data_IF_531986666986
#
_entry.id   IF_531986666986
#
_cell.length_a   1.000
_cell.length_b   1.000
_cell.length_c   1.000
_cell.angle_alpha   90.00
_cell.angle_beta   90.00
_cell.angle_gamma   90.00
#
_symmetry.space_group_name_H-M   'P 1'
#
loop_
_entity.id
_entity.type
_entity.pdbx_description
1 polymer ?
#
# COMPACT_ATOMS: atom_id res chain seq x y z
N UNK A 1 -21.15 -2.27 35.56
CA UNK A 1 -22.39 -1.58 34.29
C UNK A 1 -22.06 -2.80 32.75
N UNK A 2 -23.15 -3.35 32.65
CA UNK A 2 -22.75 -3.72 31.01
C UNK A 2 -22.49 -3.16 29.33
N UNK A 3 -21.69 -3.29 28.98
CA UNK A 3 -21.59 -2.89 27.73
C UNK A 3 -22.41 -3.18 27.08
N UNK A 4 -23.38 -2.91 26.47
CA UNK A 4 -24.67 -3.45 25.66
C UNK A 4 -24.14 -3.70 24.38
N UNK A 5 -24.37 -5.40 24.02
CA UNK A 5 -23.38 -5.95 22.92
C UNK A 5 -24.79 -5.28 21.70
N UNK A 6 -24.52 -4.26 21.28
CA UNK A 6 -25.79 -3.84 20.06
C UNK A 6 -24.66 -4.17 18.54
N UNK A 7 -23.84 -5.73 18.80
CA UNK A 7 -22.84 -5.96 17.54
C UNK A 7 -23.28 -7.17 17.12
N UNK A 8 -24.77 -7.49 16.57
CA UNK A 8 -24.92 -8.45 16.29
C UNK A 8 -24.90 -8.50 14.99
N UNK A 9 -23.70 -8.55 14.59
CA UNK A 9 -22.90 -8.71 12.81
C UNK A 9 -23.68 -9.82 12.69
N UNK A 10 -23.74 -10.25 11.53
CA UNK A 10 -24.26 -11.65 10.77
C UNK A 10 -22.74 -12.21 10.56
N UNK A 11 -21.92 -11.40 10.49
CA UNK A 11 -20.11 -11.35 10.48
C UNK A 11 -19.41 -12.21 11.40
N UNK A 12 -19.71 -12.63 12.39
CA UNK A 12 -19.18 -13.41 13.33
C UNK A 12 -18.14 -12.43 14.46
N UNK A 13 -17.83 -12.51 15.44
CA UNK A 13 -17.15 -11.65 16.62
C UNK A 13 -15.91 -11.38 15.82
N UNK A 14 -15.64 -10.07 16.33
CA UNK A 14 -13.92 -9.45 15.99
C UNK A 14 -13.20 -10.15 17.02
N UNK A 15 -11.82 -10.79 16.52
CA UNK A 15 -10.98 -11.56 16.71
C UNK A 15 -10.33 -11.18 17.70
N UNK A 16 -10.25 -9.23 18.15
CA UNK A 16 -9.51 -9.20 19.12
C UNK A 16 -9.70 -8.01 19.30
N UNK A 17 -9.85 -7.05 20.73
CA UNK A 17 -10.35 -5.67 21.15
C UNK A 17 -9.50 -4.62 19.79
N UNK A 18 -8.51 -4.49 19.29
CA UNK A 18 -8.38 -3.92 18.10
C UNK A 18 -9.30 -3.63 17.10
N UNK A 19 -9.60 -5.00 16.90
CA UNK A 19 -10.58 -5.37 15.47
C UNK A 19 -11.73 -4.75 16.26
N UNK A 20 -12.30 -4.66 17.07
CA UNK A 20 -13.76 -4.97 17.87
C UNK A 20 -14.17 -2.89 17.84
N UNK A 21 -12.66 -2.21 18.08
CA UNK A 21 -12.39 -0.69 18.17
C UNK A 21 -12.34 -0.21 16.40
N UNK A 22 -11.79 -1.14 15.23
CA UNK A 22 -11.80 -0.95 14.17
C UNK A 22 -13.18 -1.06 13.35
N UNK A 23 -13.12 -2.47 13.65
CA UNK A 23 -14.90 -2.56 13.21
C UNK A 23 -16.36 -1.52 13.64
N UNK A 24 -15.75 -1.18 15.03
CA UNK A 24 -16.99 -0.17 15.27
C UNK A 24 -16.96 0.99 15.09
N UNK A 25 -15.62 1.69 14.72
CA UNK A 25 -15.56 3.03 13.38
C UNK A 25 -15.65 2.78 12.30
N UNK A 26 -15.96 1.78 11.59
CA UNK A 26 -16.41 1.53 10.20
C UNK A 26 -18.16 1.69 10.40
N UNK A 27 -18.50 1.17 11.32
CA UNK A 27 -20.49 1.06 11.29
C UNK A 27 -20.65 2.63 12.05
N UNK A 28 -19.80 3.24 12.79
CA UNK A 28 -20.25 4.56 13.32
C UNK A 28 -20.34 5.75 11.93
N UNK A 29 -19.24 5.59 11.29
CA UNK A 29 -18.65 6.40 10.24
C UNK A 29 -19.51 6.01 8.84
N UNK A 30 -19.94 5.25 8.66
CA UNK A 30 -21.03 4.86 7.95
C UNK A 30 -22.48 4.87 8.12
N UNK A 31 -22.67 4.08 9.37
CA UNK A 31 -24.13 5.00 10.17
C UNK A 31 -24.20 6.12 9.99
N UNK A 32 -23.74 7.18 10.15
CA UNK A 32 -23.53 8.80 10.39
C UNK A 32 -23.05 9.34 9.12
N UNK A 33 -23.31 8.98 7.94
CA UNK A 33 -22.17 9.16 7.06
C UNK A 33 -21.76 10.87 6.69
N UNK A 34 -23.46 10.96 6.57
CA UNK A 34 -24.05 12.43 5.91
C UNK A 34 -23.26 13.72 7.27
N UNK A 35 -23.72 13.39 8.40
CA UNK A 35 -23.02 14.24 9.62
C UNK A 35 -21.32 14.01 9.33
N UNK A 36 -20.82 13.00 9.43
CA UNK A 36 -19.38 12.79 9.17
C UNK A 36 -19.20 13.77 7.48
N UNK A 37 -19.75 13.94 6.67
CA UNK A 37 -19.35 14.22 5.84
C UNK A 37 -19.53 15.78 5.81
N UNK A 38 -20.44 16.43 6.87
CA UNK A 38 -21.07 17.89 7.11
C UNK A 38 -19.51 18.35 8.07
N UNK A 39 -19.24 17.71 8.93
CA UNK A 39 -18.28 18.08 9.58
C UNK A 39 -16.84 17.55 9.12
N UNK A 40 -16.77 16.86 7.95
CA UNK A 40 -15.24 17.24 7.78
C UNK A 40 -15.09 18.30 6.44
N UNK A 41 -16.02 18.70 5.91
CA UNK A 41 -16.25 19.39 5.16
C UNK A 41 -15.83 21.14 5.98
N UNK A 42 -16.37 21.20 7.09
CA UNK A 42 -16.85 22.49 8.09
C UNK A 42 -15.05 22.14 8.72
N UNK A 43 -14.25 21.31 8.95
CA UNK A 43 -13.06 21.42 9.95
C UNK A 43 -12.04 21.81 8.68
N UNK A 44 -12.36 21.61 7.25
CA UNK A 44 -11.36 21.67 6.27
C UNK A 44 -11.75 23.29 5.88
N UNK A 45 -12.83 23.96 5.59
CA UNK A 45 -12.79 24.92 5.08
C UNK A 45 -12.44 25.54 6.83
N UNK A 46 -12.80 25.72 7.71
CA UNK A 46 -12.54 26.60 9.06
C UNK A 46 -10.94 26.37 8.88
N UNK A 47 -9.81 25.91 8.99
CA UNK A 47 -8.93 25.41 9.04
C UNK A 47 -8.27 26.49 7.80
N UNK A 48 -8.77 26.04 6.33
CA UNK A 48 -8.09 26.96 5.23
C UNK A 48 -8.88 28.20 5.10
N UNK A 49 -9.76 28.49 5.95
CA UNK A 49 -10.07 30.05 6.02
C UNK A 49 -9.56 31.18 5.19
N UNK A 50 -8.38 30.91 5.83
CA UNK A 50 -7.90 32.52 5.39
C UNK A 50 -6.57 31.67 3.89
N UNK A 51 -6.66 30.71 3.14
CA UNK A 51 -5.87 30.50 1.84
C UNK A 51 -6.20 31.22 1.18
N UNK A 52 -5.03 31.61 0.91
CA UNK A 52 -5.41 32.67 -0.85
C UNK A 52 -6.60 31.72 -1.72
N UNK A 53 -6.94 31.08 -2.14
CA UNK A 53 -7.94 29.84 -2.68
C UNK A 53 -9.25 30.36 -2.33
N UNK A 54 -9.86 30.07 -0.80
CA UNK A 54 -10.61 30.31 -0.24
C UNK A 54 -11.05 31.77 -0.48
N UNK A 55 -10.06 33.02 0.09
CA UNK A 55 -10.41 34.29 -0.14
C UNK A 55 -10.98 34.65 -1.78
N UNK A 56 -10.08 33.64 -3.08
CA UNK A 56 -10.76 34.48 -3.86
C UNK A 56 -11.87 34.33 -4.20
N UNK A 57 -13.07 33.35 -3.74
CA UNK A 57 -13.97 33.13 -3.86
C UNK A 57 -14.88 33.57 -2.56
N UNK A 58 -14.50 34.58 -2.10
CA UNK A 58 -15.18 35.39 -0.81
C UNK A 58 -15.89 34.39 -0.14
N UNK A 59 -15.42 33.11 0.59
CA UNK A 59 -16.27 32.26 1.28
C UNK A 59 -16.25 32.49 2.50
N UNK A 60 -15.56 34.18 3.00
CA UNK A 60 -15.34 34.56 4.21
C UNK A 60 -15.58 33.96 5.56
N UNK A 61 -15.04 32.13 5.53
CA UNK A 61 -14.63 31.88 6.62
C UNK A 61 -16.42 30.83 7.24
N UNK A 62 -17.37 31.12 6.02
CA UNK A 62 -18.17 30.20 6.25
C UNK A 62 -17.61 28.63 5.65
N UNK A 63 -18.24 27.77 6.56
CA UNK A 63 -18.32 26.35 7.05
C UNK A 63 -19.36 25.85 6.46
N UNK A 64 -20.55 25.77 6.35
CA UNK A 64 -21.81 25.02 5.70
C UNK A 64 -21.33 24.94 4.59
N UNK A 65 -22.13 23.58 4.17
CA UNK A 65 -22.32 23.06 2.54
C UNK A 65 -22.85 23.61 1.44
N UNK A 66 -23.73 24.80 2.13
CA UNK A 66 -25.16 25.17 1.10
C UNK A 66 -24.00 26.41 0.43
N UNK A 67 -23.10 27.48 1.07
CA UNK A 67 -22.77 28.25 0.90
C UNK A 67 -20.87 27.86 0.24
N UNK A 68 -20.84 26.78 0.30
CA UNK A 68 -19.49 26.22 -0.04
C UNK A 68 -19.92 25.68 -1.63
N UNK A 69 -21.07 24.88 -1.45
CA UNK A 69 -21.41 25.09 -3.13
C UNK A 69 -21.70 26.07 -4.14
N UNK A 70 -22.47 26.89 -3.22
CA UNK A 70 -22.69 28.07 -4.35
C UNK A 70 -21.24 29.21 -4.66
N UNK A 71 -20.22 29.35 -4.32
CA UNK A 71 -19.01 30.11 -3.84
C UNK A 71 -17.95 29.25 -4.47
N UNK A 72 -17.45 27.64 -4.03
CA UNK A 72 -16.59 27.26 -4.36
C UNK A 72 -16.82 26.50 -6.22
N UNK A 73 -16.42 26.46 -7.01
CA UNK A 73 -16.59 26.28 -8.42
C UNK A 73 -16.09 24.65 -8.31
N UNK A 74 -16.48 23.82 -9.41
CA UNK A 74 -15.95 22.41 -9.44
C UNK A 74 -14.84 22.84 -10.48
N UNK A 75 -13.53 22.20 -10.46
CA UNK A 75 -12.07 22.14 -10.76
C UNK A 75 -11.63 21.01 -11.69
N UNK A 76 -10.60 21.18 -12.65
CA UNK A 76 -9.91 19.67 -13.53
C UNK A 76 -8.46 20.49 -12.36
N UNK A 77 -7.45 19.68 -12.65
CA UNK A 77 -6.10 20.08 -12.58
C UNK A 77 -5.21 20.78 -13.29
N UNK A 78 -6.21 21.27 -14.49
CA UNK A 78 -5.50 22.49 -15.18
C UNK A 78 -5.63 23.35 -14.64
N UNK A 79 -6.60 24.07 -14.00
CA UNK A 79 -7.26 25.15 -13.31
C UNK A 79 -6.48 25.15 -11.72
N UNK A 80 -5.87 24.21 -11.69
CA UNK A 80 -5.08 24.09 -10.09
C UNK A 80 -3.99 24.31 -10.38
N UNK A 81 -3.62 24.27 -11.56
CA UNK A 81 -1.94 24.27 -12.10
C UNK A 81 -1.03 25.26 -11.63
N UNK A 82 -1.44 26.45 -11.72
CA UNK A 82 -0.48 27.68 -11.63
C UNK A 82 -0.61 27.68 -10.03
N UNK A 83 -1.48 27.22 -8.56
CA UNK A 83 -1.23 27.22 -7.82
C UNK A 83 -0.23 26.73 -7.23
N UNK A 84 -0.26 25.24 -7.96
CA UNK A 84 0.47 24.19 -7.50
C UNK A 84 1.82 24.43 -7.91
N UNK A 85 1.89 24.89 -9.31
CA UNK A 85 3.38 25.59 -9.73
C UNK A 85 4.28 26.27 -9.11
N UNK A 86 3.52 27.46 -8.21
CA UNK A 86 3.75 28.59 -7.43
C UNK A 86 4.61 27.82 -5.97
N UNK A 87 3.78 26.92 -5.51
CA UNK A 87 4.00 26.22 -4.17
C UNK A 87 5.05 25.10 -4.78
N UNK A 88 5.45 24.56 -6.16
CA UNK A 88 7.15 23.60 -6.40
C UNK A 88 7.60 24.80 -6.75
N UNK A 89 7.70 26.18 -6.82
CA UNK A 89 8.86 26.67 -7.08
C UNK A 89 9.31 27.62 -5.96
N UNK A 90 8.97 27.17 -4.52
CA UNK A 90 9.08 27.46 -3.63
C UNK A 90 8.17 28.76 -2.92
N UNK A 91 6.72 29.24 -3.40
CA UNK A 91 5.98 29.30 -2.28
C UNK A 91 5.35 29.04 -1.09
N UNK A 92 5.60 29.37 -0.18
CA UNK A 92 5.16 28.55 0.70
C UNK A 92 4.05 29.45 1.83
N UNK A 93 3.45 30.58 1.18
CA UNK A 93 1.96 31.10 1.81
C UNK A 93 1.35 30.47 1.47
N UNK A 94 0.07 30.57 2.08
CA UNK A 94 -0.92 29.68 2.34
C UNK A 94 -1.93 29.41 1.09
N UNK A 95 -1.58 29.60 0.27
CA UNK A 95 -2.23 29.05 -1.28
C UNK A 95 -3.28 28.17 -0.96
N UNK A 96 -3.42 26.83 -0.95
CA UNK A 96 -4.36 25.75 -0.83
C UNK A 96 -4.70 25.42 0.45
N UNK A 97 -3.68 25.62 1.29
CA UNK A 97 -3.58 24.73 2.78
C UNK A 97 -2.95 25.74 3.74
N UNK A 98 -3.82 25.66 4.85
CA UNK A 98 -3.09 26.77 5.93
C UNK A 98 -1.64 25.75 6.69
N UNK A 99 -2.23 24.13 6.53
CA UNK A 99 -1.01 23.78 6.72
C UNK A 99 0.47 23.70 5.43
N UNK A 100 1.46 23.73 6.14
CA UNK A 100 2.42 23.88 5.09
C UNK A 100 2.74 22.44 4.36
N UNK A 101 2.25 22.50 2.30
CA UNK A 101 2.69 21.26 1.96
C UNK A 101 3.71 21.04 2.54
N UNK A 102 3.99 19.12 2.56
CA UNK A 102 5.17 18.89 3.11
C UNK A 102 5.68 17.48 1.66
N UNK A 103 5.43 17.44 0.97
CA UNK A 103 5.26 17.33 -0.66
C UNK A 103 4.45 16.66 -1.42
N UNK A 104 4.71 16.19 -2.80
CA UNK A 104 3.96 16.12 -4.12
C UNK A 104 3.89 14.76 -4.22
N UNK A 105 2.28 13.71 -4.16
CA UNK A 105 1.81 13.22 -4.81
C UNK A 105 1.76 13.03 -5.91
N UNK A 106 2.72 12.22 -7.01
CA UNK A 106 2.31 12.13 -8.22
C UNK A 106 1.55 11.04 -8.46
N UNK A 107 0.35 11.63 -9.50
CA UNK A 107 -0.26 10.90 -10.00
C UNK A 107 0.00 9.81 -11.23
N UNK A 108 -0.67 8.79 -11.64
CA UNK A 108 -0.30 7.97 -12.64
C UNK A 108 -0.71 8.68 -14.29
N UNK A 109 -1.95 9.51 -13.56
CA UNK A 109 -2.29 10.03 -14.42
C UNK A 109 -1.76 11.49 -15.30
N UNK A 110 -1.42 11.87 -16.45
CA UNK A 110 -0.64 12.89 -16.72
C UNK A 110 -1.44 14.30 -17.12
N UNK A 111 -0.75 15.25 -16.98
CA UNK A 111 -1.50 16.76 -18.30
C UNK A 111 0.18 17.13 -18.55
N UNK A 112 -0.40 17.25 -19.80
CA UNK A 112 1.41 17.92 -21.09
C UNK A 112 2.38 16.55 -20.72
N UNK A 113 2.11 15.46 -20.85
CA UNK A 113 3.27 14.39 -20.40
C UNK A 113 3.60 14.17 -19.20
N UNK A 114 3.33 15.33 -18.35
CA UNK A 114 3.56 15.37 -17.24
C UNK A 114 3.03 14.79 -15.62
N UNK A 115 3.49 13.89 -14.77
CA UNK A 115 3.10 13.52 -13.88
C UNK A 115 2.14 14.50 -13.68
N UNK A 116 0.84 14.59 -12.38
CA UNK A 116 -0.12 15.27 -12.05
C UNK A 116 0.69 15.50 -10.94
N UNK A 117 0.99 16.91 -10.07
CA UNK A 117 1.45 16.88 -8.50
C UNK A 117 0.27 17.36 -7.79
N UNK A 118 0.12 16.42 -6.73
CA UNK A 118 -1.13 16.23 -6.24
C UNK A 118 -0.16 16.85 -4.62
N UNK A 119 -0.44 18.36 -4.24
CA UNK A 119 0.17 18.38 -2.75
C UNK A 119 -0.34 18.02 -1.57
N UNK A 120 0.07 17.52 -0.69
CA UNK A 120 -0.37 16.75 0.55
C UNK A 120 0.38 17.57 1.58
N UNK A 121 -0.12 17.96 2.83
CA UNK A 121 -0.29 17.62 4.02
C UNK A 121 0.72 16.57 5.31
N UNK A 122 1.28 16.20 6.36
CA UNK A 122 1.80 15.70 6.58
C UNK A 122 0.61 15.02 7.90
N UNK A 123 -0.46 15.34 7.84
CA UNK A 123 -1.07 14.98 8.82
C UNK A 123 -2.25 13.84 7.74
N UNK A 124 -2.18 14.46 6.26
CA UNK A 124 -2.93 13.20 5.13
C UNK A 124 -2.04 11.13 5.60
N UNK A 125 -0.76 11.67 5.80
CA UNK A 125 -0.48 10.60 6.11
C UNK A 125 -0.96 9.41 7.73
N UNK A 126 -1.58 10.30 8.67
CA UNK A 126 -2.21 9.75 9.49
C UNK A 126 -3.23 8.72 9.03
N UNK A 127 -4.16 9.85 8.25
CA UNK A 127 -5.36 9.53 7.82
C UNK A 127 -5.13 8.17 6.42
N UNK A 128 -4.16 7.89 5.90
CA UNK A 128 -3.78 6.94 5.12
C UNK A 128 -3.88 5.64 5.95
N UNK A 129 -2.98 6.10 7.23
CA UNK A 129 -2.44 4.63 8.08
C UNK A 129 -3.88 4.42 8.74
N UNK A 130 -4.30 5.22 8.98
CA UNK A 130 -5.91 4.99 9.72
C UNK A 130 -6.65 3.86 8.84
N UNK A 131 -6.65 3.99 7.41
CA UNK A 131 -7.38 3.65 6.49
C UNK A 131 -7.21 2.35 6.12
N UNK A 132 -5.33 2.29 6.28
CA UNK A 132 -4.75 0.98 6.17
C UNK A 132 -4.89 -0.09 7.35
N UNK A 133 -5.33 0.42 8.74
CA UNK A 133 -5.48 -0.46 10.19
C UNK A 133 -6.74 -0.61 10.00
N UNK A 134 -7.90 -0.30 9.02
CA UNK A 134 -9.19 -1.38 9.01
C UNK A 134 -9.19 -2.03 7.91
N UNK A 135 -8.22 -2.55 7.14
CA UNK A 135 -8.09 -3.57 6.60
C UNK A 135 -7.99 -5.18 7.30
N UNK A 136 -7.10 -5.13 7.96
CA UNK A 136 -6.97 -6.83 8.68
C UNK A 136 -8.52 -6.82 9.65
N UNK A 137 -8.93 -6.11 10.02
CA UNK A 137 -10.33 -6.30 11.17
C UNK A 137 -11.12 -7.00 10.49
N UNK A 138 -11.42 -6.30 8.84
CA UNK A 138 -12.55 -6.54 7.80
C UNK A 138 -11.96 -7.65 7.28
N UNK A 139 -10.86 -8.66 7.13
CA UNK A 139 -10.41 -9.61 6.47
C UNK A 139 -10.29 -10.92 7.84
N UNK A 140 -10.54 -10.47 9.02
CA UNK A 140 -10.43 -11.27 9.71
C UNK A 140 -12.20 -12.14 9.81
N UNK A 141 -13.03 -11.09 9.49
CA UNK A 141 -14.51 -11.95 9.72
C UNK A 141 -14.61 -12.63 9.03
N UNK A 142 -13.93 -13.12 7.91
CA UNK A 142 -13.96 -13.72 6.35
C UNK A 142 -13.16 -14.58 6.58
N UNK A 143 -11.62 -14.76 6.94
CA UNK A 143 -10.53 -15.26 6.92
C UNK A 143 -9.60 -15.52 8.01
N UNK A 144 -10.00 -16.67 8.64
CA UNK A 144 -9.54 -17.29 10.13
C UNK A 144 -7.84 -17.20 10.06
N UNK A 145 -7.37 -16.98 10.76
CA UNK A 145 -5.66 -17.32 11.11
C UNK A 145 -4.62 -16.89 10.35
N UNK A 146 -5.04 -15.51 9.85
CA UNK A 146 -3.86 -14.98 9.14
C UNK A 146 -2.96 -14.67 9.54
N UNK A 147 -3.35 -14.59 11.17
CA UNK A 147 -2.36 -13.68 12.74
C UNK A 147 -1.49 -14.87 12.78
N UNK A 148 -1.50 -15.93 12.39
CA UNK A 148 -0.52 -17.35 12.06
C UNK A 148 0.42 -17.65 11.18
N UNK A 149 0.15 -16.92 10.22
CA UNK A 149 1.01 -17.09 8.85
C UNK A 149 2.16 -15.30 8.88
N UNK A 150 2.36 -15.52 7.64
CA UNK A 150 3.18 -13.84 6.81
C UNK A 150 2.72 -13.47 5.36
N UNK A 151 2.34 -12.79 5.08
CA UNK A 151 2.13 -12.19 4.16
C UNK A 151 2.96 -12.10 2.68
N UNK A 152 3.08 -12.77 1.80
CA UNK A 152 3.92 -12.33 0.67
C UNK A 152 3.34 -11.42 -0.41
N UNK A 153 3.50 -10.15 -0.29
CA UNK A 153 3.86 -9.54 -1.12
C UNK A 153 4.76 -8.22 -1.64
N UNK A 154 4.70 -8.35 -3.10
CA UNK A 154 5.45 -7.46 -3.62
C UNK A 154 5.69 -6.07 -3.72
N UNK A 155 5.49 -5.23 -3.34
CA UNK A 155 6.21 -4.20 -3.07
C UNK A 155 6.94 -3.05 -3.30
N UNK A 156 6.99 -2.49 -4.00
CA UNK A 156 7.72 -1.15 -5.10
C UNK A 156 8.14 -0.04 -4.80
N UNK A 157 9.15 0.43 -4.47
CA UNK A 157 9.25 1.87 -4.91
C UNK A 157 9.43 2.25 -6.17
N UNK A 158 9.31 4.00 -6.25
CA UNK A 158 9.36 4.03 -7.70
C UNK A 158 10.65 5.22 -7.25
N UNK A 159 11.17 5.69 -8.63
CA UNK A 159 11.39 7.12 -8.96
C UNK A 159 11.26 8.40 -8.05
N UNK A 160 12.10 9.54 -7.45
CA UNK A 160 11.52 10.42 -6.81
C UNK A 160 12.28 11.62 -7.15
N UNK A 161 11.58 12.97 -7.70
CA UNK A 161 11.86 14.14 -7.87
C UNK A 161 12.11 15.19 -6.99
N UNK A 162 12.89 16.07 -7.29
CA UNK A 162 12.87 17.21 -6.13
C UNK A 162 12.08 18.74 -7.23
N UNK A 163 11.32 19.57 -6.25
CA UNK A 163 10.44 20.23 -7.53
C UNK A 163 11.46 21.36 -7.41
N UNK A 164 11.77 22.96 -8.26
CA UNK A 164 12.86 23.94 -8.13
C UNK A 164 12.52 24.24 -6.53
N UNK A 165 11.65 24.35 -5.99
CA UNK A 165 11.55 25.03 -4.24
C UNK A 165 12.04 23.76 -3.48
N UNK A 166 12.42 22.72 -3.77
CA UNK A 166 13.19 21.55 -3.23
C UNK A 166 11.97 20.97 -2.02
N UNK A 167 10.34 20.48 -2.73
CA UNK A 167 9.73 19.63 -1.71
C UNK A 167 10.33 18.61 -3.11
N UNK A 168 9.47 17.16 -2.39
CA UNK A 168 10.02 15.88 -2.84
C UNK A 168 8.60 15.48 -3.63
N UNK A 169 8.71 15.13 -4.85
CA UNK A 169 7.32 14.33 -5.93
C UNK A 169 7.87 13.34 -5.97
N UNK A 170 6.90 12.32 -5.43
CA UNK A 170 6.97 10.67 -5.70
C UNK A 170 5.78 10.08 -6.04
N UNK A 171 5.36 9.07 -6.01
CA UNK A 171 4.23 8.12 -6.25
C UNK A 171 3.66 8.05 -4.75
N UNK A 172 1.97 8.08 -4.28
CA UNK A 172 1.52 7.70 -2.79
C UNK A 172 2.46 6.80 -2.29
N UNK A 173 2.61 5.48 -2.71
CA UNK A 173 3.20 4.53 -2.21
C UNK A 173 4.51 4.22 -1.58
N UNK A 174 5.25 5.01 -2.79
CA UNK A 174 6.73 5.30 -2.52
C UNK A 174 7.11 6.40 -1.25
N UNK A 175 5.99 7.40 -1.17
CA UNK A 175 5.89 7.99 0.21
C UNK A 175 5.78 7.76 1.45
N UNK A 176 4.70 6.28 1.10
CA UNK A 176 4.10 5.97 2.33
C UNK A 176 5.52 4.69 2.71
N UNK A 177 5.89 3.38 1.77
CA UNK A 177 7.11 2.55 2.45
C UNK A 177 8.62 3.48 2.97
N UNK A 178 8.40 4.77 2.37
CA UNK A 178 9.58 5.56 3.27
C UNK A 178 9.38 6.23 4.29
N UNK A 179 8.06 6.66 4.82
CA UNK A 179 7.64 6.86 6.10
C UNK A 179 7.78 6.38 7.60
N UNK A 180 7.70 6.76 7.74
CA UNK A 180 8.43 5.99 9.44
C UNK A 180 6.96 4.77 9.80
N UNK A 181 5.65 5.42 9.63
CA UNK A 181 4.49 4.67 9.22
C UNK A 181 4.79 3.33 8.91
N UNK A 182 5.65 3.10 8.05
CA UNK A 182 5.86 2.02 7.24
C UNK A 182 7.37 0.97 7.91
N UNK A 183 8.09 2.23 8.42
CA UNK A 183 9.60 1.47 8.77
C UNK A 183 10.02 0.96 9.98
N UNK A 184 9.29 2.02 10.85
CA UNK A 184 9.09 1.57 12.25
C UNK A 184 7.83 1.11 12.73
N UNK A 185 6.80 0.40 12.04
CA UNK A 185 5.59 0.00 12.50
C UNK A 185 5.30 -1.05 13.29
N UNK A 186 4.56 -0.62 14.18
CA UNK A 186 4.47 -1.46 15.29
C UNK A 186 4.00 -2.92 14.90
N UNK A 187 4.76 -4.34 15.71
CA UNK A 187 4.48 -5.47 15.89
C UNK A 187 2.87 -5.57 15.55
N UNK A 188 2.55 -6.03 14.27
CA UNK A 188 0.90 -6.69 14.13
C UNK A 188 1.03 -7.98 13.59
N UNK A 189 0.25 -9.39 14.36
CA UNK A 189 0.94 -10.27 13.79
C UNK A 189 -0.28 -10.18 12.28
N UNK A 190 -1.06 -9.19 11.97
CA UNK A 190 -1.72 -9.41 11.01
C UNK A 190 -0.99 -8.81 9.96
N UNK A 191 0.22 -8.11 9.85
CA UNK A 191 0.79 -7.63 8.92
C UNK A 191 2.32 -7.65 9.17
N UNK A 192 2.39 -9.34 9.17
CA UNK A 192 3.86 -9.66 9.29
C UNK A 192 4.04 -10.14 7.60
N UNK A 193 4.96 -9.25 7.15
CA UNK A 193 5.59 -9.61 5.72
C UNK A 193 6.69 -10.67 6.06
N UNK A 194 6.45 -11.55 4.56
CA UNK A 194 8.34 -12.28 4.74
C UNK A 194 9.26 -11.25 4.13
N UNK A 195 8.84 -10.27 3.18
CA UNK A 195 9.99 -9.19 2.44
C UNK A 195 10.43 -8.08 3.35
N UNK A 196 11.46 -8.07 3.55
CA UNK A 196 11.93 -7.21 4.55
C UNK A 196 12.15 -5.66 4.35
N UNK A 197 12.06 -4.68 4.91
CA UNK A 197 12.10 -3.34 4.30
C UNK A 197 13.17 -2.49 3.48
N UNK A 198 14.14 -3.60 3.48
CA UNK A 198 15.73 -3.32 2.46
C UNK A 198 15.10 -3.55 1.49
N UNK A 199 14.43 -4.60 1.62
CA UNK A 199 14.28 -5.35 -0.14
C UNK A 199 13.15 -4.31 -1.00
N UNK A 200 11.90 -3.85 -0.26
CA UNK A 200 11.05 -3.11 -0.87
C UNK A 200 11.47 -1.44 -0.79
N UNK A 201 12.80 -1.23 0.05
CA UNK A 201 13.55 0.03 -0.45
C UNK A 201 13.98 0.36 -1.27
N UNK A 202 14.72 -1.19 -2.13
CA UNK A 202 15.71 -0.87 -2.63
C UNK A 202 15.08 -0.52 -4.23
N UNK A 203 16.07 0.56 -4.54
CA UNK A 203 15.27 1.06 -5.94
C UNK A 203 15.51 0.76 -7.06
N UNK A 204 16.45 -0.46 -7.06
CA UNK A 204 16.50 -1.53 -8.46
C UNK A 204 15.50 -2.14 -8.32
N UNK A 205 14.75 -2.11 -9.40
CA UNK A 205 13.50 -3.12 -9.33
C UNK A 205 13.85 -4.28 -8.80
N UNK A 206 15.06 -4.88 -9.90
CA UNK A 206 15.44 -6.36 -10.16
C UNK A 206 15.97 -6.91 -8.80
N UNK A 207 16.17 -6.21 -8.10
CA UNK A 207 16.93 -6.73 -6.52
C UNK A 207 15.96 -6.36 -5.65
N UNK A 208 15.53 -5.48 -5.63
CA UNK A 208 14.13 -5.30 -4.57
C UNK A 208 13.34 -7.02 -5.44
N UNK A 209 12.29 -7.58 -6.48
CA UNK A 209 11.71 -8.10 -7.25
C UNK A 209 12.40 -9.70 -6.91
N UNK A 210 14.16 -9.66 -7.03
CA UNK A 210 14.59 -10.97 -6.58
C UNK A 210 14.51 -11.73 -5.32
N UNK A 211 15.25 -10.57 -4.39
CA UNK A 211 15.03 -10.56 -3.12
C UNK A 211 13.48 -11.13 -1.97
N UNK A 212 12.37 -10.03 -2.80
CA UNK A 212 11.31 -10.46 -2.17
C UNK A 212 10.94 -11.97 -2.50
N UNK A 213 10.97 -11.94 -3.39
CA UNK A 213 10.59 -13.89 -4.06
C UNK A 213 11.67 -14.12 -3.19
N UNK A 214 12.81 -14.68 -3.47
CA UNK A 214 13.44 -15.32 -2.21
C UNK A 214 13.24 -15.70 -0.90
N UNK A 215 13.09 -14.32 -0.41
CA UNK A 215 12.22 -14.37 1.16
C UNK A 215 10.98 -15.00 0.96
N UNK A 216 9.87 -15.04 0.02
CA UNK A 216 8.51 -15.79 0.00
C UNK A 216 9.30 -17.46 -0.29
N UNK A 217 9.69 -17.72 -0.44
CA UNK A 217 10.40 -19.25 -1.58
C UNK A 217 10.93 -19.83 0.29
N UNK A 218 11.64 -18.63 0.94
CA UNK A 218 12.53 -19.62 2.10
C UNK A 218 11.30 -19.45 3.41
N UNK A 219 10.53 -18.57 3.56
CA UNK A 219 9.75 -18.75 4.56
C UNK A 219 8.81 -20.06 4.34
N UNK A 220 7.88 -20.24 2.84
CA UNK A 220 7.38 -21.07 2.68
C UNK A 220 7.63 -22.59 2.93
N UNK A 221 9.24 -22.33 2.95
CA UNK A 221 9.91 -23.90 3.25
C UNK A 221 9.70 -24.34 4.72
N UNK A 222 9.45 -23.26 5.44
CA UNK A 222 9.72 -23.25 7.12
C UNK A 222 8.18 -23.62 8.13
N UNK A 223 7.27 -23.11 6.89
CA UNK A 223 5.68 -23.39 7.26
C UNK A 223 4.56 -24.41 7.29
N UNK A 224 5.39 -24.93 5.85
CA UNK A 224 4.86 -26.36 5.39
C UNK A 224 6.15 -27.35 5.22
N UNK A 225 5.94 -28.43 6.24
CA UNK A 225 7.15 -29.79 5.56
C UNK A 225 6.44 -30.45 4.38
N UNK A 226 5.70 -29.64 3.65
CA UNK A 226 5.43 -29.87 2.47
C UNK A 226 6.23 -29.26 1.32
N UNK A 227 7.00 -29.99 0.89
CA UNK A 227 8.00 -30.13 -0.88
C UNK A 227 7.29 -29.73 -2.03
N UNK A 228 6.64 -28.07 -2.19
CA UNK A 228 6.44 -27.80 -3.50
C UNK A 228 5.66 -26.36 -3.51
N UNK A 229 6.94 -25.02 -3.70
CA UNK A 229 6.56 -24.14 -4.28
C UNK A 229 6.01 -23.62 -5.50
N UNK A 230 4.78 -23.59 -5.93
CA UNK A 230 5.00 -23.18 -7.58
C UNK A 230 5.10 -21.77 -7.70
N UNK A 231 6.17 -21.27 -8.63
CA UNK A 231 5.82 -19.74 -8.54
C UNK A 231 4.53 -19.23 -9.23
N UNK A 232 3.78 -18.38 -8.80
CA UNK A 232 2.61 -17.86 -9.94
C UNK A 232 3.06 -17.45 -11.60
N UNK A 233 2.51 -17.82 -11.99
CA UNK A 233 2.70 -17.35 -13.53
C UNK A 233 2.51 -16.18 -14.04
N UNK A 234 1.94 -15.16 -13.16
CA UNK A 234 1.24 -14.17 -13.06
C UNK A 234 2.52 -12.90 -13.21
N UNK A 235 3.96 -13.27 -12.83
CA UNK A 235 5.00 -12.48 -12.99
C UNK A 235 5.27 -12.54 -14.67
N UNK A 236 4.70 -12.27 -15.71
CA UNK A 236 4.95 -12.47 -17.04
C UNK A 236 5.41 -10.64 -17.70
N UNK A 237 4.95 -10.12 -16.67
CA UNK A 237 5.48 -8.34 -17.05
C UNK A 237 6.31 -8.15 -16.75
N UNK A 238 6.98 -8.82 -15.74
CA UNK A 238 8.29 -8.76 -15.09
C UNK A 238 9.35 -9.75 -14.93
N UNK A 239 9.54 -10.62 -16.17
CA UNK A 239 10.48 -11.21 -16.61
C UNK A 239 11.36 -11.92 -16.16
N UNK A 240 10.33 -12.71 -15.27
CA UNK A 240 10.63 -13.98 -14.82
C UNK A 240 11.14 -15.23 -15.75
N UNK A 241 12.03 -15.13 -16.31
CA UNK A 241 12.40 -16.17 -17.46
C UNK A 241 13.40 -17.44 -16.68
N UNK A 242 13.07 -18.21 -17.25
CA UNK A 242 13.38 -19.60 -16.81
C UNK A 242 14.82 -19.68 -16.02
N UNK A 243 15.72 -18.99 -16.19
CA UNK A 243 16.73 -18.72 -15.72
C UNK A 243 16.69 -18.01 -14.33
N UNK A 244 16.08 -17.07 -14.30
CA UNK A 244 16.05 -16.38 -12.45
C UNK A 244 15.45 -17.37 -11.89
N UNK A 245 14.37 -18.48 -12.03
CA UNK A 245 14.11 -19.48 -11.09
C UNK A 245 15.31 -20.56 -11.00
N UNK A 246 16.20 -20.87 -11.63
CA UNK A 246 17.08 -21.69 -11.17
C UNK A 246 18.02 -20.78 -11.06
N UNK A 247 18.49 -19.80 -10.73
CA UNK A 247 19.06 -19.24 -9.81
C UNK A 247 18.82 -18.78 -8.82
N UNK A 248 17.00 -18.81 -8.33
CA UNK A 248 16.75 -18.56 -7.05
C UNK A 248 16.95 -20.03 -6.32
N UNK A 249 16.68 -21.14 -6.84
CA UNK A 249 16.79 -22.25 -6.64
C UNK A 249 18.21 -22.53 -6.03
N UNK A 250 18.80 -22.42 -6.72
CA UNK A 250 21.13 -22.49 -6.96
C UNK A 250 20.66 -21.71 -5.17
N UNK A 251 20.46 -20.31 -5.19
CA UNK A 251 20.44 -19.56 -3.83
C UNK A 251 19.61 -20.27 -2.98
N UNK A 252 18.85 -21.12 -2.98
CA UNK A 252 18.18 -21.45 -1.35
C UNK A 252 19.13 -23.29 -1.05
N UNK A 253 19.57 -23.56 -2.20
CA UNK A 253 20.26 -24.92 -1.93
C UNK A 253 21.25 -24.35 -1.57
N UNK A 254 22.19 -23.65 -2.22
CA UNK A 254 24.02 -23.43 -1.24
C UNK A 254 23.91 -22.52 -0.61
N UNK A 255 22.11 -21.41 -0.14
CA UNK A 255 22.71 -20.62 1.19
C UNK A 255 23.26 -19.31 0.89
N UNK A 256 23.66 -19.51 -0.89
CA UNK A 256 24.49 -18.24 -1.30
C UNK A 256 23.74 -16.83 -2.22
N UNK A 257 23.79 -15.67 -1.69
CA UNK A 257 22.75 -14.94 -2.50
C UNK A 257 23.52 -14.66 -3.60
N UNK A 258 22.72 -14.41 -4.70
CA UNK A 258 23.29 -14.06 -6.15
C UNK A 258 24.22 -12.67 -6.72
N UNK A 259 25.32 -13.05 -6.61
CA UNK A 259 25.96 -11.69 -7.23
C UNK A 259 26.18 -10.80 -7.93
N UNK A 260 24.36 -10.82 -8.36
CA UNK A 260 23.99 -9.50 -9.03
C UNK A 260 23.26 -9.03 -8.18
N UNK A 261 22.99 -9.53 -7.01
CA UNK A 261 22.31 -8.37 -5.91
C UNK A 261 23.60 -7.62 -5.30
N UNK A 262 23.55 -6.13 -6.03
CA UNK A 262 24.93 -5.82 -5.24
C UNK A 262 24.75 -4.63 -3.86
N UNK A 263 23.24 -4.25 -4.03
CA UNK A 263 22.73 -3.33 -2.61
C UNK A 263 23.72 -3.85 -1.28
N UNK A 264 23.99 -2.96 -0.52
CA UNK A 264 24.52 -3.75 0.38
C UNK A 264 23.92 -3.83 1.76
N UNK A 265 22.89 -2.99 1.24
CA UNK A 265 21.63 -3.24 2.71
C UNK A 265 20.76 -4.17 2.49
N UNK A 266 20.73 -4.62 0.89
CA UNK A 266 19.95 -5.74 1.08
C UNK A 266 21.00 -7.14 1.18
N UNK A 267 22.21 -6.82 0.82
CA UNK A 267 23.13 -8.28 1.27
C UNK A 267 23.15 -8.63 2.55
N UNK A 268 23.54 -7.30 3.32
CA UNK A 268 23.50 -7.05 5.24
C UNK A 268 22.14 -8.15 5.46
N UNK A 269 20.67 -7.41 5.05
CA UNK A 269 19.88 -8.32 5.82
C UNK A 269 19.44 -9.42 4.89
N UNK A 270 20.25 -9.79 3.89
CA UNK A 270 19.46 -11.21 3.47
C UNK A 270 21.01 -12.72 3.73
N UNK A 271 21.46 -11.81 4.86
CA UNK A 271 22.36 -13.15 5.66
C UNK A 271 21.89 -13.38 6.79
N UNK A 272 20.91 -12.75 7.04
CA UNK A 272 19.60 -13.43 8.29
C UNK A 272 18.60 -14.33 7.76
N UNK A 273 18.60 -14.11 6.38
CA UNK A 273 17.35 -14.79 5.99
C UNK A 273 17.94 -16.02 5.11
N UNK A 274 18.90 -15.88 3.86
CA UNK A 274 19.44 -17.09 3.69
C UNK A 274 20.26 -17.99 4.35
N UNK A 275 19.45 -19.42 4.35
CA UNK A 275 20.02 -20.46 4.79
C UNK A 275 20.27 -21.56 3.78
N UNK A 276 21.41 -22.67 3.95
CA UNK A 276 21.55 -23.37 2.94
C UNK A 276 20.49 -24.56 3.15
N UNK A 277 19.42 -24.93 2.47
CA UNK A 277 18.03 -25.92 2.33
C UNK A 277 18.87 -27.37 1.97
N UNK A 278 18.71 -28.31 2.31
CA UNK A 278 18.83 -29.55 1.82
C UNK A 278 17.91 -30.37 1.02
N UNK A 279 16.52 -30.04 1.23
CA UNK A 279 15.32 -30.93 1.00
C UNK A 279 14.35 -29.73 0.22
N UNK A 280 15.13 -28.30 -0.49
CA UNK A 280 14.39 -28.57 -1.24
C UNK A 280 13.95 -28.42 -2.72
N UNK A 281 12.52 -29.24 -2.88
CA UNK A 281 12.44 -29.27 -4.68
C UNK A 281 11.10 -28.24 -5.08
N UNK A 282 11.86 -27.57 -5.97
CA UNK A 282 11.05 -26.96 -6.91
C UNK A 282 10.78 -27.16 -8.54
N UNK A 283 9.52 -27.73 -8.49
CA UNK A 283 8.78 -27.90 -9.51
C UNK A 283 8.49 -26.95 -10.25
N UNK A 284 9.32 -25.94 -11.48
CA UNK A 284 8.82 -25.48 -12.46
C UNK A 284 7.86 -25.71 -13.24
N UNK A 285 6.72 -24.49 -13.66
CA UNK A 285 6.08 -25.27 -14.58
C UNK A 285 6.56 -26.07 -15.75
N UNK A 286 6.42 -26.98 -16.20
CA UNK A 286 6.92 -26.90 -17.47
C UNK A 286 6.18 -26.54 -18.79
N UNK A 287 6.87 -25.81 -19.41
CA UNK A 287 6.24 -25.40 -20.55
C UNK A 287 4.71 -24.66 -20.21
N UNK A 288 4.71 -23.09 -19.80
CA UNK A 288 3.20 -22.50 -20.16
C UNK A 288 3.13 -22.54 -21.44
N UNK A 289 2.15 -22.94 -21.93
CA UNK A 289 1.63 -22.31 -23.77
C UNK A 289 1.59 -20.61 -23.65
N UNK A 290 2.26 -20.19 -24.85
CA UNK A 290 1.84 -18.97 -24.96
C UNK A 290 0.57 -18.63 -25.08
N UNK A 291 -0.04 -18.21 -24.03
CA UNK A 291 -1.72 -17.89 -24.28
C UNK A 291 -1.52 -16.25 -24.25
N UNK A 292 -2.32 -16.07 -25.53
CA UNK A 292 -2.88 -14.89 -25.39
C UNK A 292 -3.73 -14.89 -25.25
N UNK A 293 -4.22 -13.66 -24.37
CA UNK A 293 -5.67 -12.97 -23.93
C UNK A 293 -6.44 -13.88 -23.40
N UNK A 294 -7.04 -13.36 -22.19
CA UNK A 294 -8.21 -13.88 -21.67
C UNK A 294 -8.15 -15.71 -21.06
N UNK A 295 -8.07 -15.63 -19.93
CA UNK A 295 -9.24 -16.52 -19.35
C UNK A 295 -8.62 -16.57 -17.73
N UNK A 296 -9.71 -16.56 -17.23
CA UNK A 296 -9.32 -16.33 -15.27
C UNK A 296 -9.34 -18.02 -14.36
N UNK A 297 -8.71 -18.28 -13.46
CA UNK A 297 -8.71 -19.37 -12.57
C UNK A 297 -8.79 -20.47 -12.94
N UNK A 298 -7.56 -21.23 -12.16
CA UNK A 298 -7.06 -22.46 -12.42
C UNK A 298 -8.56 -23.60 -11.90
N UNK A 299 -9.65 -24.26 -12.68
CA UNK A 299 -10.40 -25.48 -12.35
C UNK A 299 -9.37 -26.05 -10.96
N UNK A 300 -10.39 -25.83 -9.92
CA UNK A 300 -10.13 -27.10 -8.85
C UNK A 300 -10.97 -28.22 -9.45
N UNK A 301 -9.99 -29.50 -9.53
CA UNK A 301 -10.32 -30.63 -9.93
C UNK A 301 -11.14 -31.61 -8.40
N UNK A 302 -11.63 -32.29 -8.29
CA UNK A 302 -12.80 -32.49 -8.23
C UNK A 302 -12.71 -33.23 -6.65
N UNK A 303 -13.20 -32.78 -5.87
CA UNK A 303 -14.08 -33.44 -4.41
C UNK A 303 -15.80 -34.04 -4.61
N UNK A 304 -15.59 -35.86 -4.88
CA UNK A 304 -16.58 -36.27 -4.86
C UNK A 304 -16.81 -35.80 -3.08
N UNK A 305 -18.37 -35.72 -3.28
CA UNK A 305 -19.21 -35.71 -2.11
C UNK A 305 -20.30 -36.04 -2.67
N UNK A 306 -21.26 -37.56 -2.84
CA UNK A 306 -22.53 -37.48 -3.04
C UNK A 306 -23.56 -37.44 -1.71
N UNK A 307 -24.15 -36.71 -1.76
CA UNK A 307 -25.38 -36.57 -0.87
C UNK A 307 -26.95 -36.20 -1.91
N UNK A 308 -27.78 -37.22 -2.09
CA UNK A 308 -28.75 -37.22 -2.62
C UNK A 308 -29.70 -36.26 -3.04
#
# INVERSE_FOLDING_TARGET
MAVDSILSSPLGPPACEKDAKALQFIEEMTRNADSVQENVLAQILTRNAQTEYLQRYNLNGATDRETFKSKIPMVTYEDLQPLIQRIANGDRSPILSAHPVSEFLTSSGTSAGERKLMPTIKEELDRRQLLYSLLMPVMNLYVKGLDKGKGLYFLFIKSETQTPGGLLARPVLTSYYKSDHFKTRPYDPYNVYTSPNEAILCPDSFQSMYTQMLCGLMNANKSSGLERCSLPASFGPYGFSSSTGQQLTEDIRTGSLNPKVTDPSIRECMTRVVRPTQNWLISLPRNAPRTTGSELLPESGPTQNTWT
#
